data_IF_990108069515
#
_entry.id   IF_990108069515
#
_cell.length_a   1.000
_cell.length_b   1.000
_cell.length_c   1.000
_cell.angle_alpha   90.00
_cell.angle_beta   90.00
_cell.angle_gamma   90.00
#
_symmetry.space_group_name_H-M   'P 1'
#
loop_
_entity.id
_entity.type
_entity.pdbx_description
1 polymer ?
#
# COMPACT_ATOMS: atom_id res chain seq x y z
N UNK A 1 -34.00 0.89 -23.40
CA UNK A 1 -35.09 1.42 -22.16
C UNK A 1 -34.83 2.90 -23.07
N UNK A 2 -36.34 3.55 -23.26
CA UNK A 2 -36.83 5.00 -24.34
C UNK A 2 -36.84 5.92 -23.60
N UNK A 3 -35.82 6.60 -23.35
CA UNK A 3 -35.91 7.97 -22.43
C UNK A 3 -35.66 9.08 -23.51
N UNK A 4 -36.61 9.85 -23.58
CA UNK A 4 -36.87 11.44 -24.16
C UNK A 4 -36.47 11.48 -25.69
N UNK A 5 -37.11 10.67 -26.41
CA UNK A 5 -37.57 10.53 -27.87
C UNK A 5 -36.45 11.64 -28.98
N UNK A 6 -35.15 11.14 -28.09
CA UNK A 6 -34.14 11.14 -29.31
C UNK A 6 -33.50 9.71 -29.65
N UNK A 7 -33.93 8.91 -30.90
CA UNK A 7 -32.98 7.98 -31.27
C UNK A 7 -31.62 7.80 -31.26
N UNK A 8 -30.54 8.30 -30.19
CA UNK A 8 -29.46 8.14 -30.09
C UNK A 8 -29.15 6.79 -30.20
N UNK A 9 -28.52 5.89 -30.45
CA UNK A 9 -27.58 4.48 -30.33
C UNK A 9 -26.81 4.57 -28.92
N UNK A 10 -27.47 3.67 -28.30
CA UNK A 10 -26.84 3.68 -26.97
C UNK A 10 -26.11 2.25 -27.21
N UNK A 11 -24.72 1.91 -26.96
CA UNK A 11 -24.00 0.82 -26.73
C UNK A 11 -23.03 0.57 -25.58
N UNK A 12 -23.60 -0.51 -25.44
CA UNK A 12 -23.43 -1.48 -23.86
C UNK A 12 -22.09 -1.88 -24.17
N UNK A 13 -21.17 -1.33 -23.56
CA UNK A 13 -19.57 -1.61 -23.17
C UNK A 13 -19.10 -1.79 -22.21
N UNK A 14 -18.51 -2.90 -22.03
CA UNK A 14 -17.76 -3.69 -21.33
C UNK A 14 -16.87 -3.06 -20.06
N UNK A 15 -17.16 -2.77 -18.79
CA UNK A 15 -16.55 -1.84 -17.97
C UNK A 15 -15.38 -1.83 -17.69
N UNK A 16 -14.63 -3.38 -18.01
CA UNK A 16 -13.42 -4.14 -17.50
C UNK A 16 -12.89 -4.35 -18.73
N UNK A 17 -13.62 -4.41 -19.96
CA UNK A 17 -12.57 -4.45 -21.28
C UNK A 17 -11.11 -4.47 -20.77
N UNK A 18 -10.83 -3.60 -21.06
CA UNK A 18 -9.13 -4.07 -21.24
C UNK A 18 -8.14 -4.69 -19.96
N UNK A 19 -8.89 -4.87 -18.77
CA UNK A 19 -8.74 -5.97 -17.68
C UNK A 19 -8.84 -7.03 -18.04
N UNK A 20 -9.69 -7.22 -18.98
CA UNK A 20 -10.33 -8.17 -19.93
C UNK A 20 -8.81 -8.96 -20.90
N UNK A 21 -8.81 -7.96 -21.57
CA UNK A 21 -7.79 -8.39 -22.69
C UNK A 21 -6.36 -7.97 -22.52
N UNK A 22 -6.25 -6.98 -21.23
CA UNK A 22 -4.87 -7.41 -21.29
C UNK A 22 -4.19 -7.69 -19.46
N UNK A 23 -5.02 -6.81 -18.79
CA UNK A 23 -3.94 -6.98 -16.75
C UNK A 23 -4.19 -8.14 -16.31
N UNK A 24 -5.36 -8.61 -16.81
CA UNK A 24 -5.96 -10.23 -16.27
C UNK A 24 -5.43 -11.74 -16.96
N UNK A 25 -4.50 -11.08 -18.04
CA UNK A 25 -4.01 -12.27 -19.03
C UNK A 25 -2.88 -13.16 -18.52
N UNK A 26 -2.56 -14.60 -18.38
CA UNK A 26 -1.93 -15.42 -17.98
C UNK A 26 -0.43 -14.74 -18.20
N UNK A 27 0.03 -13.65 -19.24
CA UNK A 27 0.71 -13.36 -19.54
C UNK A 27 1.51 -12.59 -18.71
N UNK A 28 0.60 -11.38 -18.03
CA UNK A 28 0.42 -10.01 -17.08
C UNK A 28 0.59 -10.85 -15.88
N UNK A 29 0.22 -12.11 -15.22
CA UNK A 29 0.54 -12.80 -14.37
C UNK A 29 2.27 -13.19 -13.91
N UNK A 30 3.27 -13.22 -14.49
CA UNK A 30 4.79 -13.29 -15.01
C UNK A 30 5.28 -11.91 -14.80
N UNK A 31 6.16 -11.71 -13.23
CA UNK A 31 6.43 -10.67 -13.20
C UNK A 31 7.75 -10.08 -13.96
N UNK A 32 8.70 -10.85 -14.20
CA UNK A 32 9.31 -10.06 -16.06
C UNK A 32 8.51 -9.38 -17.20
N UNK A 33 7.37 -9.98 -16.82
CA UNK A 33 6.43 -9.02 -17.73
C UNK A 33 6.35 -7.46 -17.45
N UNK A 34 6.03 -7.38 -16.61
CA UNK A 34 5.69 -5.62 -15.92
C UNK A 34 6.74 -4.70 -16.09
N UNK A 35 8.26 -5.37 -15.81
CA UNK A 35 9.47 -4.49 -16.46
C UNK A 35 9.49 -4.38 -18.19
N UNK A 36 9.04 -5.29 -18.96
CA UNK A 36 8.99 -5.30 -20.34
C UNK A 36 7.77 -4.47 -20.66
N UNK A 37 6.79 -4.68 -20.20
CA UNK A 37 5.88 -3.59 -20.75
C UNK A 37 5.85 -2.05 -20.07
N UNK A 38 6.69 -1.85 -19.35
CA UNK A 38 7.08 -0.52 -18.79
C UNK A 38 7.98 0.04 -19.61
N UNK A 39 9.41 -0.79 -19.56
CA UNK A 39 10.35 -0.46 -20.43
C UNK A 39 10.49 -0.44 -22.19
N UNK A 40 9.14 -0.98 -22.46
CA UNK A 40 8.90 -0.63 -23.84
C UNK A 40 8.15 0.58 -24.17
N UNK A 41 8.88 1.29 -25.33
CA UNK A 41 7.41 2.43 -25.91
C UNK A 41 6.60 2.08 -26.36
N UNK A 42 6.16 0.74 -27.11
CA UNK A 42 5.34 0.73 -27.78
C UNK A 42 5.33 -0.60 -27.30
N UNK A 43 4.16 -1.67 -27.14
CA UNK A 43 3.41 -2.85 -26.80
C UNK A 43 2.50 -3.08 -27.66
N UNK A 44 1.84 -4.16 -28.45
CA UNK A 44 1.17 -4.67 -28.87
C UNK A 44 0.87 -5.95 -28.31
N UNK A 45 -0.39 -6.07 -27.24
CA UNK A 45 -1.22 -7.42 -26.74
C UNK A 45 -1.82 -8.16 -27.67
N UNK A 46 -1.70 -9.58 -27.70
CA UNK A 46 -2.41 -10.61 -28.19
C UNK A 46 -3.47 -10.43 -26.95
N UNK A 47 -4.57 -9.65 -26.93
CA UNK A 47 -6.16 -10.03 -26.29
C UNK A 47 -6.91 -11.31 -26.45
N UNK A 48 -7.56 -11.43 -25.67
CA UNK A 48 -8.28 -12.99 -25.72
C UNK A 48 -9.33 -12.80 -27.06
N UNK A 49 -10.04 -11.17 -27.20
CA UNK A 49 -10.84 -11.11 -27.99
C UNK A 49 -10.26 -10.40 -28.95
N UNK A 50 -9.24 -9.17 -29.14
CA UNK A 50 -8.57 -8.42 -29.92
C UNK A 50 -7.56 -7.96 -29.73
N UNK A 51 -6.88 -7.43 -30.58
CA UNK A 51 -5.84 -6.37 -30.16
C UNK A 51 -5.84 -5.60 -29.49
N UNK A 52 -4.52 -5.25 -28.82
CA UNK A 52 -4.41 -4.13 -27.82
C UNK A 52 -3.17 -3.23 -27.83
N UNK A 53 -3.37 -2.22 -28.22
CA UNK A 53 -2.04 -1.57 -27.99
C UNK A 53 -1.35 -0.02 -26.99
N UNK A 54 -0.57 -0.64 -26.63
CA UNK A 54 0.17 0.55 -25.33
C UNK A 54 1.46 1.42 -26.01
N UNK A 55 1.41 2.78 -25.92
CA UNK A 55 2.49 3.37 -25.97
C UNK A 55 2.59 4.52 -24.67
N UNK A 56 3.55 4.92 -24.76
CA UNK A 56 3.60 6.22 -24.01
C UNK A 56 2.50 7.55 -24.36
N UNK A 57 1.54 7.48 -25.07
CA UNK A 57 0.72 8.59 -25.63
C UNK A 57 -0.33 7.89 -25.38
N UNK A 58 -0.92 7.14 -26.41
CA UNK A 58 -2.26 6.46 -26.59
C UNK A 58 -2.18 5.01 -26.02
N UNK A 59 -3.45 4.52 -25.47
CA UNK A 59 -3.69 3.08 -25.28
C UNK A 59 -4.85 3.21 -26.25
N UNK A 60 -4.98 1.96 -26.68
CA UNK A 60 -5.98 1.89 -27.66
C UNK A 60 -6.39 0.54 -28.14
N UNK A 61 -7.87 0.20 -28.08
CA UNK A 61 -8.30 -1.19 -28.88
C UNK A 61 -8.79 -1.72 -30.36
N UNK A 62 -8.72 -2.80 -31.18
CA UNK A 62 -9.59 -2.84 -32.77
C UNK A 62 -10.79 -2.03 -32.45
N UNK A 63 -11.40 -2.35 -31.58
CA UNK A 63 -12.90 -1.45 -31.25
C UNK A 63 -12.75 -0.34 -31.11
N UNK A 64 -11.52 0.61 -30.32
CA UNK A 64 -11.25 1.99 -30.19
C UNK A 64 -9.92 2.69 -30.59
N UNK A 65 -9.99 2.14 -32.24
CA UNK A 65 -8.59 2.81 -32.57
C UNK A 65 -7.90 3.97 -31.79
N UNK A 66 -8.71 5.21 -32.08
CA UNK A 66 -8.69 6.58 -31.47
C UNK A 66 -8.09 7.04 -30.13
N UNK A 67 -8.16 5.56 -29.47
CA UNK A 67 -8.06 5.72 -27.88
C UNK A 67 -9.03 5.28 -27.04
N UNK A 68 -8.81 4.19 -26.16
CA UNK A 68 -9.54 3.85 -24.94
C UNK A 68 -10.60 5.18 -23.98
N UNK A 69 -11.79 5.06 -23.86
CA UNK A 69 -12.25 6.24 -23.12
C UNK A 69 -11.70 6.08 -21.63
N UNK A 70 -11.48 7.48 -21.32
CA UNK A 70 -11.31 7.02 -19.51
C UNK A 70 -11.94 6.44 -18.65
N UNK A 71 -13.36 6.56 -19.16
CA UNK A 71 -14.23 5.82 -18.15
C UNK A 71 -13.94 4.66 -17.83
N UNK A 72 -13.41 3.67 -19.01
CA UNK A 72 -13.05 2.54 -19.56
C UNK A 72 -12.14 2.01 -18.74
N UNK A 73 -11.11 3.46 -18.59
CA UNK A 73 -9.35 3.15 -18.39
C UNK A 73 -8.79 4.41 -17.58
N UNK A 74 -9.38 4.33 -15.93
CA UNK A 74 -9.06 5.20 -15.40
C UNK A 74 -7.69 5.66 -15.28
N UNK A 75 -6.40 4.92 -15.70
CA UNK A 75 -5.04 4.92 -16.15
C UNK A 75 -4.58 4.38 -17.07
N UNK A 76 -3.93 4.62 -17.62
CA UNK A 76 -3.32 4.07 -18.91
C UNK A 76 -1.65 3.87 -18.59
N UNK A 77 -1.15 3.66 -19.00
CA UNK A 77 0.15 3.21 -19.20
C UNK A 77 1.20 4.92 -19.33
N UNK A 78 0.38 5.70 -20.02
CA UNK A 78 0.99 6.90 -20.41
C UNK A 78 0.83 7.85 -18.73
N UNK A 79 -0.21 7.88 -18.41
CA UNK A 79 -1.06 8.38 -16.90
C UNK A 79 -0.01 7.82 -16.05
N UNK A 80 0.13 6.65 -15.97
CA UNK A 80 1.48 6.17 -14.68
C UNK A 80 2.99 6.36 -15.34
N UNK A 81 3.28 6.31 -16.10
CA UNK A 81 4.53 6.73 -16.44
C UNK A 81 4.94 8.23 -15.98
N UNK A 82 4.01 9.06 -16.56
CA UNK A 82 3.75 10.49 -16.58
C UNK A 82 3.80 10.98 -15.24
N UNK A 83 3.17 10.38 -14.04
CA UNK A 83 3.38 10.40 -12.98
C UNK A 83 4.47 10.09 -12.01
N UNK A 84 5.13 8.58 -12.15
CA UNK A 84 6.38 8.37 -12.29
C UNK A 84 7.68 9.27 -12.40
N UNK A 85 7.78 9.68 -13.99
CA UNK A 85 9.06 10.06 -14.44
C UNK A 85 8.31 11.93 -13.86
N UNK A 86 7.33 12.50 -13.71
CA UNK A 86 6.83 13.89 -14.05
C UNK A 86 7.93 14.21 -12.44
N UNK A 87 8.06 15.85 -13.15
CA UNK A 87 8.89 16.60 -11.73
C UNK A 87 8.21 16.73 -10.43
N UNK A 88 8.91 16.08 -9.44
CA UNK A 88 8.18 16.28 -7.92
C UNK A 88 8.12 17.27 -7.53
N UNK A 89 9.21 18.35 -7.89
CA UNK A 89 8.78 19.72 -7.29
C UNK A 89 8.01 20.85 -7.42
N UNK A 90 7.02 20.24 -8.40
CA UNK A 90 5.12 21.06 -8.56
C UNK A 90 4.57 20.58 -7.17
N UNK A 91 4.86 20.84 -6.17
CA UNK A 91 3.88 20.53 -4.65
C UNK A 91 3.64 19.16 -4.34
N UNK A 92 3.14 19.39 -3.32
CA UNK A 92 2.32 18.06 -3.08
C UNK A 92 1.50 17.27 -3.68
N UNK A 93 0.98 17.68 -4.00
CA UNK A 93 -0.23 16.99 -5.69
C UNK A 93 0.69 16.35 -6.35
N UNK A 94 1.75 16.79 -6.56
CA UNK A 94 2.79 16.10 -7.74
C UNK A 94 3.23 14.61 -7.37
N UNK A 95 3.95 15.19 -6.08
CA UNK A 95 4.23 13.68 -4.90
C UNK A 95 2.82 13.09 -4.56
N UNK A 96 1.90 13.19 -4.38
CA UNK A 96 0.92 11.76 -4.30
C UNK A 96 0.80 11.47 -5.45
N UNK A 97 0.74 12.02 -6.78
CA UNK A 97 0.61 11.20 -8.11
C UNK A 97 1.67 10.30 -8.28
N UNK A 98 3.15 10.44 -7.68
CA UNK A 98 3.84 9.93 -8.32
C UNK A 98 3.71 8.41 -7.03
N UNK A 99 3.20 9.01 -5.81
CA UNK A 99 3.47 7.50 -5.20
C UNK A 99 2.17 6.49 -5.26
N UNK A 100 1.04 7.64 -5.45
CA UNK A 100 -0.12 6.41 -6.57
C UNK A 100 0.11 5.85 -7.33
N UNK A 101 1.01 6.27 -8.44
CA UNK A 101 1.59 5.22 -9.79
C UNK A 101 2.59 4.17 -9.26
N UNK A 102 2.90 4.75 -8.25
CA UNK A 102 4.40 3.87 -7.93
C UNK A 102 3.28 2.84 -7.22
N UNK A 103 3.08 3.07 -6.25
CA UNK A 103 2.42 2.03 -5.48
C UNK A 103 1.15 0.98 -6.67
N UNK A 104 0.52 1.62 -7.35
CA UNK A 104 -0.35 0.85 -8.39
C UNK A 104 0.96 -0.23 -9.19
N UNK A 105 1.96 0.53 -9.97
CA UNK A 105 2.98 -0.45 -10.23
C UNK A 105 3.33 -1.64 -9.38
N UNK A 106 3.77 -1.49 -7.79
CA UNK A 106 4.02 -2.50 -6.82
C UNK A 106 3.25 -3.53 -6.35
N UNK A 107 2.23 -2.94 -6.24
CA UNK A 107 0.88 -3.67 -6.20
C UNK A 107 0.27 -4.48 -7.76
N UNK A 108 0.52 -4.09 -9.05
CA UNK A 108 0.24 -5.18 -10.05
C UNK A 108 1.38 -5.75 -10.21
N UNK A 109 2.97 -5.62 -9.82
CA UNK A 109 4.24 -6.75 -9.76
C UNK A 109 3.87 -7.47 -8.54
N UNK A 110 3.51 -7.09 -7.18
CA UNK A 110 3.69 -7.94 -6.18
C UNK A 110 2.77 -9.44 -5.94
N UNK A 111 0.97 -9.11 -7.05
CA UNK A 111 0.62 -10.43 -6.95
C UNK A 111 0.94 -11.17 -8.51
N UNK A 112 2.29 -10.82 -8.70
CA UNK A 112 2.91 -11.52 -10.12
C UNK A 112 3.23 -12.65 -9.54
N UNK A 113 3.74 -14.12 -10.46
CA UNK A 113 4.01 -15.17 -9.79
C UNK A 113 5.53 -15.25 -10.42
N UNK A 114 6.60 -15.99 -10.02
CA UNK A 114 7.96 -15.81 -9.57
C UNK A 114 8.26 -17.42 -10.18
N UNK A 115 8.98 -17.92 -10.96
CA UNK A 115 9.10 -19.08 -11.07
C UNK A 115 10.36 -19.21 -10.54
N UNK A 116 11.37 -18.18 -10.41
CA UNK A 116 12.48 -18.26 -9.24
C UNK A 116 12.16 -17.14 -8.13
N UNK A 117 12.03 -17.38 -7.03
CA UNK A 117 11.92 -16.44 -5.84
C UNK A 117 12.95 -15.48 -5.68
N UNK A 118 13.90 -15.68 -5.92
CA UNK A 118 15.00 -14.58 -6.30
C UNK A 118 15.13 -14.21 -6.88
N UNK A 119 14.30 -14.27 -8.29
CA UNK A 119 14.00 -12.64 -9.28
C UNK A 119 13.52 -11.69 -9.38
N UNK A 120 13.17 -11.61 -7.75
CA UNK A 120 11.98 -10.45 -7.68
C UNK A 120 12.49 -8.82 -7.89
N UNK A 121 13.88 -9.16 -7.21
CA UNK A 121 14.78 -8.01 -7.22
C UNK A 121 14.53 -7.35 -8.54
N UNK A 122 15.81 -8.22 -9.12
CA UNK A 122 16.28 -8.24 -10.80
C UNK A 122 14.92 -7.97 -11.55
N UNK A 123 13.79 -8.82 -11.24
CA UNK A 123 12.58 -8.41 -12.70
C UNK A 123 11.77 -7.24 -12.55
N UNK A 124 12.29 -6.18 -11.42
CA UNK A 124 11.56 -4.83 -10.86
C UNK A 124 12.73 -3.69 -11.11
N UNK A 125 14.05 -4.04 -11.32
CA UNK A 125 15.09 -3.52 -11.06
C UNK A 125 15.43 -2.18 -12.76
N UNK A 126 14.86 -2.72 -13.68
CA UNK A 126 14.39 -2.36 -14.54
C UNK A 126 13.90 -0.50 -14.60
N UNK A 127 12.74 -0.68 -13.99
CA UNK A 127 11.78 0.24 -13.46
C UNK A 127 11.83 1.18 -12.79
N UNK A 128 12.75 0.59 -11.74
CA UNK A 128 13.06 1.64 -10.63
C UNK A 128 14.40 2.30 -10.90
N UNK A 129 15.12 1.87 -11.62
CA UNK A 129 16.05 2.41 -12.69
C UNK A 129 16.03 3.92 -13.20
N UNK A 130 14.95 3.09 -14.23
CA UNK A 130 14.39 4.25 -15.44
C UNK A 130 13.60 5.30 -14.41
N UNK A 131 12.80 5.15 -13.26
CA UNK A 131 12.44 6.38 -12.89
C UNK A 131 13.37 7.32 -11.58
N UNK A 132 14.45 6.59 -10.97
CA UNK A 132 15.78 6.99 -10.30
C UNK A 132 16.57 8.00 -11.33
N UNK A 133 16.72 7.46 -12.64
CA UNK A 133 17.10 8.54 -13.37
C UNK A 133 16.45 9.35 -14.25
N UNK A 134 15.19 9.66 -14.01
CA UNK A 134 14.79 10.94 -14.73
C UNK A 134 14.09 11.71 -13.60
N UNK A 135 13.92 11.56 -12.42
CA UNK A 135 13.02 12.07 -11.12
C UNK A 135 14.63 12.80 -10.22
N UNK A 136 15.88 12.10 -10.37
CA UNK A 136 16.86 12.09 -9.39
C UNK A 136 16.44 11.33 -7.54
N UNK A 137 15.52 10.69 -7.89
CA UNK A 137 14.76 10.69 -6.11
C UNK A 137 15.98 9.01 -5.65
N UNK A 138 16.55 9.02 -4.69
CA UNK A 138 17.13 7.69 -4.06
C UNK A 138 16.27 6.68 -4.15
N UNK A 139 16.44 5.59 -4.61
CA UNK A 139 15.17 4.36 -5.03
C UNK A 139 16.70 3.37 -3.47
N UNK A 140 15.70 2.95 -2.12
CA UNK A 140 15.83 2.15 -1.50
C UNK A 140 15.14 0.95 -1.32
N UNK A 141 15.64 0.28 -1.81
CA UNK A 141 15.36 -1.33 -1.56
C UNK A 141 13.89 -1.73 -1.58
N UNK A 142 13.30 -1.56 -2.55
CA UNK A 142 11.52 -1.63 -3.18
C UNK A 142 10.81 0.28 -2.82
N UNK A 143 11.28 1.18 -2.52
CA UNK A 143 10.60 2.35 -1.93
C UNK A 143 11.47 3.15 -2.50
N UNK A 144 11.18 4.69 -1.98
CA UNK A 144 12.04 5.55 -2.40
C UNK A 144 11.97 6.47 -1.21
N UNK A 145 13.38 7.13 -0.86
CA UNK A 145 13.64 8.00 0.37
C UNK A 145 12.54 9.24 0.73
N UNK A 146 11.89 9.52 -0.06
CA UNK A 146 10.95 10.45 -0.23
C UNK A 146 9.74 10.30 0.43
N UNK A 147 9.79 9.21 -0.19
CA UNK A 147 7.97 8.14 0.27
C UNK A 147 8.27 6.93 1.53
N UNK A 148 9.63 6.95 2.13
CA UNK A 148 9.48 5.87 3.09
C UNK A 148 8.46 6.15 4.02
N UNK A 149 8.69 7.11 4.67
CA UNK A 149 7.47 7.32 5.97
C UNK A 149 5.92 6.65 5.53
N UNK A 150 5.78 6.74 4.58
CA UNK A 150 4.40 5.98 3.49
C UNK A 150 4.34 5.22 3.34
N UNK A 151 5.46 4.25 2.92
CA UNK A 151 5.84 3.06 2.16
C UNK A 151 5.88 2.28 3.53
N UNK A 152 6.68 2.53 4.43
CA UNK A 152 6.66 1.18 6.03
C UNK A 152 4.95 1.11 6.19
N UNK A 153 4.32 1.54 5.88
CA UNK A 153 2.41 1.06 6.10
C UNK A 153 2.16 0.30 5.21
N UNK A 154 2.62 -0.53 4.42
CA UNK A 154 2.08 -1.62 3.70
C UNK A 154 1.77 -2.40 3.89
N UNK A 155 0.53 -3.53 3.49
CA UNK A 155 0.03 -4.20 4.33
C UNK A 155 -0.45 -5.38 3.12
N UNK A 156 -0.86 -6.70 3.37
CA UNK A 156 -1.28 -7.67 2.76
C UNK A 156 -2.66 -7.67 3.09
N UNK A 157 -3.26 -8.37 1.95
CA UNK A 157 -5.14 -8.30 1.75
C UNK A 157 -5.08 -10.05 2.11
N UNK A 158 -5.56 -10.25 3.14
CA UNK A 158 -6.23 -12.21 3.35
C UNK A 158 -6.88 -12.44 2.37
N UNK A 159 -6.47 -12.79 1.04
CA UNK A 159 -7.45 -13.55 0.12
C UNK A 159 -6.67 -14.70 0.55
N UNK A 160 -7.72 -16.04 0.66
CA UNK A 160 -7.42 -17.50 1.21
C UNK A 160 -7.27 -17.71 -0.05
N UNK A 161 -6.02 -18.55 0.11
CA UNK A 161 -5.30 -19.97 -0.36
C UNK A 161 -4.26 -20.08 -0.08
N UNK A 162 -3.09 -19.06 -0.53
CA UNK A 162 -1.58 -19.25 -0.53
C UNK A 162 -1.04 -19.14 0.87
N UNK A 163 -0.57 -20.57 1.26
CA UNK A 163 0.60 -20.34 2.73
C UNK A 163 1.41 -19.00 2.81
N UNK A 164 1.24 -18.51 3.75
CA UNK A 164 2.32 -17.49 4.17
C UNK A 164 3.81 -18.10 3.79
N UNK A 165 4.41 -17.25 3.23
CA UNK A 165 5.83 -18.05 2.95
C UNK A 165 6.63 -17.82 4.30
N UNK A 166 7.04 -18.79 4.78
CA UNK A 166 8.18 -18.87 5.55
C UNK A 166 9.26 -17.75 5.84
N UNK A 167 9.34 -17.22 6.87
CA UNK A 167 10.87 -16.16 7.66
C UNK A 167 11.69 -16.58 6.61
N UNK A 168 12.43 -17.26 6.07
CA UNK A 168 13.24 -18.02 4.88
C UNK A 168 13.56 -16.89 4.23
N UNK A 169 12.58 -16.22 3.47
CA UNK A 169 12.50 -15.14 2.62
C UNK A 169 13.26 -13.73 2.96
N UNK A 170 13.81 -13.61 4.24
CA UNK A 170 14.45 -12.95 4.96
C UNK A 170 15.54 -12.28 4.24
N UNK A 171 15.96 -13.28 3.89
CA UNK A 171 17.80 -12.76 3.52
C UNK A 171 17.76 -12.30 2.04
N UNK A 172 16.47 -11.50 1.94
CA UNK A 172 16.47 -11.53 0.05
C UNK A 172 16.34 -9.45 0.13
N UNK A 173 15.65 -9.04 1.29
CA UNK A 173 15.41 -7.94 1.67
C UNK A 173 15.36 -7.47 2.93
N UNK A 174 15.80 -6.26 3.33
CA UNK A 174 15.14 -5.81 5.16
C UNK A 174 13.88 -6.17 5.55
N UNK A 175 13.44 -6.39 6.55
CA UNK A 175 12.10 -6.85 7.06
C UNK A 175 10.28 -5.68 6.46
N UNK A 176 11.13 -4.40 6.71
CA UNK A 176 10.54 -2.94 5.96
C UNK A 176 10.11 -3.38 4.87
N UNK A 177 10.71 -3.83 4.14
CA UNK A 177 10.72 -3.72 2.58
C UNK A 177 9.63 -4.26 2.19
N UNK A 178 8.65 -4.41 1.46
CA UNK A 178 7.57 -5.45 0.75
C UNK A 178 8.67 -6.17 -0.38
N UNK A 179 9.73 -5.69 -0.76
CA UNK A 179 10.55 -7.23 -1.38
C UNK A 179 11.07 -8.20 -0.35
N UNK A 180 10.63 -8.31 0.85
CA UNK A 180 10.85 -9.47 1.95
C UNK A 180 10.32 -10.31 1.75
N UNK A 181 8.37 -10.19 1.15
CA UNK A 181 7.63 -11.17 1.34
C UNK A 181 7.02 -11.75 -0.21
N UNK A 182 6.46 -12.42 -0.13
CA UNK A 182 5.79 -13.00 -1.23
C UNK A 182 4.54 -12.39 -1.88
N UNK A 183 3.91 -12.59 -2.89
CA UNK A 183 2.53 -12.31 -2.61
C UNK A 183 2.02 -10.93 -2.63
N UNK A 184 0.98 -10.26 -2.93
CA UNK A 184 0.33 -9.24 -3.44
C UNK A 184 0.23 -8.21 -2.05
N UNK A 185 0.22 -7.40 -2.17
CA UNK A 185 0.51 -6.15 -1.03
C UNK A 185 0.11 -4.80 -1.66
N UNK A 186 -0.17 -4.16 -0.56
CA UNK A 186 -1.32 -3.07 -0.58
C UNK A 186 -0.47 -1.44 0.20
N UNK A 187 -0.60 -0.54 -0.27
CA UNK A 187 -0.07 0.79 0.89
C UNK A 187 -1.25 1.45 1.05
N UNK A 188 -1.01 2.91 1.96
CA UNK A 188 -1.96 3.59 2.37
C UNK A 188 -2.13 4.50 1.48
N UNK A 189 -3.27 4.77 1.56
CA UNK A 189 -4.19 5.15 0.10
C UNK A 189 -2.88 7.05 -0.15
N UNK A 190 -2.44 7.28 -1.25
CA UNK A 190 -1.68 8.56 -1.49
C UNK A 190 -2.29 9.28 -1.66
N UNK A 191 -3.54 9.49 -1.65
CA UNK A 191 -5.05 9.66 -2.29
C UNK A 191 -5.11 11.16 -1.18
N UNK A 192 -5.13 10.48 0.30
CA UNK A 192 -5.63 11.00 1.55
C UNK A 192 -4.87 11.98 1.94
N UNK A 193 -5.08 12.99 2.10
CA UNK A 193 -4.51 14.61 3.07
C UNK A 193 -3.66 13.98 4.33
N UNK A 194 -2.61 13.48 4.06
CA UNK A 194 -2.05 13.83 5.25
C UNK A 194 -1.95 14.89 6.06
N UNK A 195 -2.71 14.64 7.25
CA UNK A 195 -2.41 15.75 8.10
C UNK A 195 -1.64 16.15 9.74
N UNK A 196 -1.22 15.09 9.76
CA UNK A 196 0.16 14.99 10.83
C UNK A 196 0.65 13.82 10.71
N UNK A 197 1.90 13.81 11.00
CA UNK A 197 3.20 12.24 10.98
C UNK A 197 3.69 12.45 12.42
N UNK A 198 3.69 10.91 13.27
CA UNK A 198 4.24 10.62 14.22
C UNK A 198 4.92 9.74 14.20
N UNK A 199 5.85 9.70 13.38
CA UNK A 199 7.09 9.38 13.25
C UNK A 199 8.30 9.94 12.45
N UNK A 200 9.78 10.03 12.35
CA UNK A 200 10.34 10.63 11.64
C UNK A 200 12.07 9.90 11.46
N UNK A 201 12.34 9.74 10.14
CA UNK A 201 13.18 9.10 9.55
C UNK A 201 14.55 9.90 10.15
N UNK A 202 15.33 9.21 10.91
CA UNK A 202 16.53 9.46 11.39
C UNK A 202 17.55 9.44 10.51
N UNK A 203 17.44 7.92 10.18
CA UNK A 203 18.37 7.29 9.04
C UNK A 203 17.92 6.27 8.40
N UNK A 204 18.50 5.76 7.32
CA UNK A 204 18.41 4.56 6.33
C UNK A 204 19.46 4.47 5.82
N UNK A 205 19.57 3.02 4.91
CA UNK A 205 20.81 2.22 4.30
C UNK A 205 21.23 3.43 3.18
N UNK A 206 22.12 3.70 2.85
CA UNK A 206 22.59 4.63 1.40
C UNK A 206 22.92 3.52 0.31
N UNK A 207 22.17 4.04 -0.79
CA UNK A 207 22.20 2.66 -2.09
C UNK A 207 23.36 2.49 -2.02
N UNK A 208 24.69 2.77 -2.05
CA UNK A 208 25.96 2.24 -2.30
C UNK A 208 26.28 0.90 -0.76
N UNK A 209 25.51 0.51 -0.12
CA UNK A 209 25.94 -0.45 0.44
C UNK A 209 24.10 -1.50 0.34
N UNK A 210 23.50 -1.42 -0.26
CA UNK A 210 22.53 -2.08 -0.59
C UNK A 210 22.78 -2.87 -1.91
N UNK A 211 23.76 -2.64 -2.81
CA UNK A 211 24.77 -2.89 -3.81
C UNK A 211 23.72 -2.25 -4.83
N UNK A 212 24.63 -2.25 -6.13
CA UNK A 212 23.45 -2.10 -7.42
C UNK A 212 23.28 -3.04 -8.00
N UNK A 213 23.75 -4.44 -7.25
CA UNK A 213 23.42 -5.70 -8.17
C UNK A 213 22.19 -5.90 -7.22
N UNK A 214 21.60 -6.46 -8.57
CA UNK A 214 19.81 -6.77 -7.95
C UNK A 214 19.59 -7.71 -7.05
N UNK A 215 20.17 -7.88 -6.21
CA UNK A 215 20.38 -9.72 -5.52
C UNK A 215 19.77 -9.78 -4.16
N UNK A 216 20.08 -8.41 -3.59
CA UNK A 216 19.80 -8.36 -2.34
C UNK A 216 20.01 -7.21 -1.31
N UNK A 217 18.96 -6.40 -0.97
CA UNK A 217 18.74 -4.87 -0.18
C UNK A 217 19.58 -5.61 0.96
N UNK A 218 20.22 -4.61 1.70
CA UNK A 218 20.02 -4.84 3.12
C UNK A 218 20.30 -3.64 4.09
N UNK A 219 19.76 -3.55 5.49
CA UNK A 219 20.58 -2.46 6.64
C UNK A 219 18.87 -2.03 7.21
N UNK A 220 19.13 -1.26 8.23
CA UNK A 220 18.18 -0.48 9.18
C UNK A 220 17.67 0.62 8.69
N UNK A 221 16.62 0.84 8.72
CA UNK A 221 15.94 2.31 9.23
C UNK A 221 15.82 2.56 10.41
N UNK A 222 16.46 3.85 10.54
CA UNK A 222 15.91 4.13 12.13
C UNK A 222 14.97 5.27 12.27
N UNK A 223 14.27 5.26 13.15
CA UNK A 223 12.60 5.96 13.53
C UNK A 223 12.90 6.63 14.66
N UNK A 224 12.64 7.92 15.08
CA UNK A 224 12.27 8.79 15.68
C UNK A 224 10.47 8.43 15.94
N UNK A 225 9.96 7.88 17.28
CA UNK A 225 8.62 7.54 17.34
C UNK A 225 7.92 7.43 19.04
N UNK A 226 6.63 7.32 18.75
CA UNK A 226 5.83 6.83 20.02
C UNK A 226 5.53 5.61 19.90
N UNK A 227 6.45 4.30 20.56
CA UNK A 227 5.33 3.13 20.06
C UNK A 227 4.96 2.71 21.06
N UNK A 228 3.58 2.17 20.83
CA UNK A 228 2.62 1.79 21.91
C UNK A 228 2.34 0.00 21.40
N UNK A 229 2.34 -0.55 23.07
CA UNK A 229 2.27 -1.74 22.77
C UNK A 229 1.21 -2.21 22.47
N UNK A 230 0.73 -3.58 21.52
CA UNK A 230 -0.31 -4.02 21.25
C UNK A 230 -0.82 -4.51 22.36
N UNK A 231 -1.79 -4.22 23.10
CA UNK A 231 -1.99 -5.07 24.51
C UNK A 231 -2.72 -6.56 24.47
N UNK A 232 -3.61 -6.71 23.88
CA UNK A 232 -4.22 -7.99 23.22
C UNK A 232 -5.15 -7.56 21.95
N UNK A 233 -5.34 -8.71 21.23
CA UNK A 233 -5.92 -9.27 20.19
C UNK A 233 -7.20 -10.02 20.25
N UNK A 234 -8.27 -9.95 19.36
CA UNK A 234 -9.68 -10.86 19.58
C UNK A 234 -9.35 -11.16 18.17
N UNK A 235 -9.81 -12.61 17.76
CA UNK A 235 -10.01 -12.83 16.63
C UNK A 235 -12.25 -13.36 16.45
N UNK A 236 -12.23 -12.57 14.83
CA UNK A 236 -13.72 -13.49 14.74
C UNK A 236 -12.98 -14.29 13.33
N UNK A 237 -13.25 -15.41 13.12
CA UNK A 237 -12.84 -16.74 12.66
C UNK A 237 -10.99 -16.36 12.16
N UNK A 238 -10.56 -16.32 10.95
CA UNK A 238 -9.19 -15.69 10.66
C UNK A 238 -8.89 -14.62 10.63
N UNK A 239 -9.79 -13.74 10.99
CA UNK A 239 -9.18 -11.93 11.17
C UNK A 239 -9.25 -11.85 12.52
N UNK A 240 -8.17 -10.98 12.76
CA UNK A 240 -8.08 -9.65 14.14
C UNK A 240 -10.01 -8.39 13.84
N UNK A 241 -10.46 -8.98 15.12
CA UNK A 241 -11.97 -7.76 15.30
C UNK A 241 -11.65 -7.34 16.18
N UNK A 242 -11.04 -6.92 16.99
CA UNK A 242 -10.69 -6.29 17.73
C UNK A 242 -9.39 -6.39 18.27
N UNK A 243 -8.32 -5.37 18.63
CA UNK A 243 -6.91 -5.14 19.28
C UNK A 243 -7.42 -3.85 20.39
N UNK A 244 -6.48 -3.81 21.36
CA UNK A 244 -5.90 -3.11 22.19
C UNK A 244 -4.70 -2.32 22.26
N UNK A 245 -4.52 -0.62 21.86
CA UNK A 245 -2.94 -0.14 22.29
C UNK A 245 -3.34 1.02 22.90
N UNK A 246 -1.99 1.19 23.52
CA UNK A 246 -2.60 2.40 24.93
C UNK A 246 -3.34 2.58 25.98
N UNK A 247 -4.37 1.35 26.15
CA UNK A 247 -5.50 0.66 26.75
C UNK A 247 -6.63 1.31 26.16
N UNK A 248 -6.65 1.59 24.33
CA UNK A 248 -7.88 1.76 24.03
C UNK A 248 -8.33 0.84 22.84
N UNK A 249 -9.00 0.72 23.22
CA UNK A 249 -10.08 -0.86 22.47
C UNK A 249 -10.47 -0.35 21.06
N UNK A 250 -10.00 -0.76 19.87
CA UNK A 250 -10.03 -0.60 18.36
C UNK A 250 -10.97 -1.67 17.68
N UNK A 251 -11.98 -1.42 17.29
CA UNK A 251 -13.01 -2.47 16.80
C UNK A 251 -12.43 -2.64 14.82
N UNK A 252 -12.03 -3.74 14.62
CA UNK A 252 -11.95 -3.83 13.07
C UNK A 252 -14.05 -4.19 12.91
N UNK A 253 -14.01 -3.20 12.13
CA UNK A 253 -15.32 -2.99 11.06
C UNK A 253 -14.74 -4.11 9.96
N UNK A 254 -15.80 -5.36 9.63
CA UNK A 254 -15.49 -5.87 8.72
C UNK A 254 -15.98 -5.53 6.94
N UNK A 255 -15.97 -4.64 6.91
CA UNK A 255 -15.86 -3.47 5.91
C UNK A 255 -14.79 -3.17 5.22
N UNK A 256 -14.51 -3.77 3.73
CA UNK A 256 -13.25 -3.38 2.99
C UNK A 256 -12.59 -1.90 3.37
N UNK A 257 -13.50 -1.20 4.19
CA UNK A 257 -13.05 0.32 4.24
C UNK A 257 -12.79 0.28 5.90
N UNK A 258 -12.89 -0.95 6.82
CA UNK A 258 -12.69 -0.40 8.13
C UNK A 258 -11.48 -0.14 8.63
N UNK A 259 -11.20 -0.29 10.04
CA UNK A 259 -10.39 -0.04 10.98
C UNK A 259 -9.12 -1.83 10.45
N UNK A 260 -8.61 -1.97 10.08
CA UNK A 260 -7.72 -3.32 10.31
C UNK A 260 -6.01 -3.18 10.33
N UNK A 261 -6.39 -4.79 10.98
CA UNK A 261 -4.83 -5.00 12.18
C UNK A 261 -4.23 -6.47 10.74
N UNK A 262 -3.61 -5.39 10.09
CA UNK A 262 -2.61 -6.81 9.01
C UNK A 262 -1.48 -7.47 10.25
N UNK A 263 -1.20 -8.69 10.60
CA UNK A 263 -0.48 -9.15 11.13
C UNK A 263 0.42 -10.28 10.74
N UNK A 264 1.55 -10.35 10.31
CA UNK A 264 2.09 -11.34 9.60
C UNK A 264 2.61 -12.81 10.34
N UNK A 265 2.09 -13.64 9.69
CA UNK A 265 2.26 -15.20 10.19
C UNK A 265 0.45 -15.72 10.27
N UNK A 266 0.35 -17.40 10.82
CA UNK A 266 -0.44 -17.64 11.12
C UNK A 266 -1.36 -16.77 12.71
N UNK A 267 -2.71 -17.45 12.33
CA UNK A 267 -3.36 -17.16 13.90
C UNK A 267 -2.69 -17.37 14.98
N UNK A 268 -2.24 -18.52 15.02
CA UNK A 268 -1.17 -19.11 16.14
C UNK A 268 0.10 -18.53 16.43
N UNK A 269 0.59 -18.37 15.19
CA UNK A 269 2.38 -17.56 15.26
C UNK A 269 1.80 -16.09 15.66
N UNK A 270 0.63 -15.57 15.43
CA UNK A 270 0.67 -14.53 15.76
C UNK A 270 0.36 -13.91 16.95
N UNK A 271 -0.69 -15.12 17.35
CA UNK A 271 -1.30 -14.89 18.92
C UNK A 271 -0.15 -15.28 19.89
N UNK A 272 0.74 -16.57 19.48
CA UNK A 272 2.28 -16.28 19.95
C UNK A 272 2.85 -15.31 20.27
N UNK A 273 3.17 -14.39 19.52
CA UNK A 273 4.03 -13.76 19.06
C UNK A 273 3.52 -12.28 20.18
N UNK A 274 1.95 -11.76 20.13
CA UNK A 274 1.76 -10.73 20.81
C UNK A 274 2.05 -11.15 22.50
N UNK A 275 1.69 -12.69 22.64
CA UNK A 275 1.72 -12.77 24.13
C UNK A 275 3.16 -13.32 24.30
N UNK A 276 4.01 -13.55 23.70
CA UNK A 276 5.38 -13.82 24.44
C UNK A 276 6.37 -13.00 24.39
N UNK A 277 6.56 -12.50 23.26
CA UNK A 277 8.05 -11.75 22.38
C UNK A 277 7.10 -10.33 22.65
N UNK A 278 5.88 -9.44 22.89
CA UNK A 278 5.53 -8.52 22.47
C UNK A 278 5.19 -7.90 20.98
N UNK A 279 4.09 -7.07 21.00
CA UNK A 279 4.37 -6.01 19.33
C UNK A 279 4.17 -4.84 19.59
N UNK A 280 4.51 -4.17 19.19
CA UNK A 280 4.56 -2.47 19.01
C UNK A 280 3.97 -2.06 17.85
N UNK A 281 3.31 -1.29 18.21
CA UNK A 281 2.26 -0.03 17.12
C UNK A 281 3.18 1.07 17.15
N UNK A 282 3.97 1.08 15.57
CA UNK A 282 4.47 2.24 15.71
C UNK A 282 4.07 3.21 14.83
N UNK A 283 3.24 3.88 15.12
CA UNK A 283 2.24 5.18 13.93
C UNK A 283 3.33 5.96 13.55
N UNK A 284 2.88 5.85 12.07
CA UNK A 284 3.37 6.36 10.95
C UNK A 284 3.31 7.93 10.60
N UNK A 285 1.91 8.07 10.06
CA UNK A 285 1.35 9.16 9.83
C UNK A 285 -0.08 9.10 9.81
N UNK A 286 -1.09 10.40 9.85
CA UNK A 286 -2.58 10.73 10.08
C UNK A 286 -2.96 11.10 8.51
N UNK A 287 -4.29 10.53 8.15
CA UNK A 287 -4.68 11.12 6.92
C UNK A 287 -5.92 12.27 7.38
N UNK A 288 -7.08 12.45 6.71
CA UNK A 288 -8.01 12.85 7.22
C UNK A 288 -9.41 12.09 7.85
N UNK A 289 -8.69 10.61 7.15
CA UNK A 289 -9.67 9.43 7.78
C UNK A 289 -9.23 8.52 8.25
N UNK A 290 -7.27 8.56 8.77
CA UNK A 290 -7.24 7.39 9.47
C UNK A 290 -5.69 7.52 9.61
N UNK A 291 -5.04 6.95 10.60
CA UNK A 291 -4.08 6.64 10.97
C UNK A 291 -3.68 5.18 10.59
N UNK A 292 -2.06 5.52 10.16
CA UNK A 292 -0.92 4.61 9.67
C UNK A 292 -0.26 4.07 10.64
N UNK A 293 0.05 2.83 11.02
CA UNK A 293 1.45 1.91 11.64
C UNK A 293 2.40 0.94 10.92
N UNK A 294 3.26 0.88 11.10
CA UNK A 294 3.65 -0.29 11.02
C UNK A 294 4.09 -1.39 12.33
N UNK A 295 4.11 -2.10 12.44
CA UNK A 295 3.73 -3.10 13.60
C UNK A 295 5.05 -4.08 13.45
N UNK A 296 5.57 -3.91 14.87
CA UNK A 296 7.04 -4.21 14.87
C UNK A 296 7.28 -5.42 15.98
N UNK A 297 8.46 -6.51 16.55
CA UNK A 297 8.62 -7.18 17.50
C UNK A 297 10.07 -7.11 17.07
N UNK A 298 10.27 -7.30 18.45
CA UNK A 298 11.89 -7.09 18.81
C UNK A 298 12.78 -8.36 18.79
N UNK A 299 13.80 -8.32 17.73
CA UNK A 299 14.46 -9.45 17.20
C UNK A 299 15.83 -9.76 18.02
N UNK A 300 15.18 -10.77 19.07
CA UNK A 300 16.54 -11.32 20.11
C UNK A 300 16.55 -10.06 21.16
N UNK A 301 17.86 -9.97 21.59
CA UNK A 301 18.71 -9.00 22.30
C UNK A 301 19.14 -8.04 21.94
N UNK A 302 18.99 -7.83 20.63
CA UNK A 302 19.86 -6.75 19.81
C UNK A 302 19.67 -4.99 19.67
N UNK A 303 18.29 -4.87 20.66
CA UNK A 303 17.39 -3.44 20.00
C UNK A 303 17.38 -2.60 18.69
N UNK A 304 17.06 -4.18 17.92
CA UNK A 304 16.90 -3.77 16.60
C UNK A 304 15.22 -4.70 16.55
N UNK A 305 14.17 -4.10 15.48
CA UNK A 305 13.15 -4.92 15.36
C UNK A 305 12.77 -5.07 13.84
N UNK A 306 11.93 -5.99 13.93
CA UNK A 306 11.64 -6.70 12.75
C UNK A 306 10.36 -6.26 12.27
N UNK A 307 9.72 -6.10 11.20
CA UNK A 307 8.79 -5.68 11.14
C UNK A 307 7.62 -6.86 10.73
N UNK A 308 6.32 -6.96 11.71
CA UNK A 308 5.34 -8.09 11.97
C UNK A 308 3.67 -7.85 11.17
N UNK A 309 3.98 -6.86 10.78
CA UNK A 309 2.66 -6.43 9.60
C UNK A 309 2.38 -4.39 9.71
N UNK A 310 1.26 -4.13 9.58
CA UNK A 310 1.30 -2.77 9.47
C UNK A 310 -0.74 -2.60 10.09
N UNK A 311 -0.88 -1.14 10.47
CA UNK A 311 -2.21 -1.32 11.19
C UNK A 311 -2.87 0.01 10.02
N UNK A 312 -4.00 0.05 10.08
CA UNK A 312 -4.96 1.31 9.09
C UNK A 312 -5.81 1.29 10.42
N UNK A 313 -5.96 2.62 11.32
CA UNK A 313 -7.32 2.87 11.97
C UNK A 313 -7.57 4.13 11.75
N UNK A 314 -9.28 3.61 11.38
CA UNK A 314 -9.92 4.45 10.92
C UNK A 314 -10.63 5.69 12.16
N UNK A 315 -10.77 6.99 11.98
CA UNK A 315 -11.17 7.77 12.57
C UNK A 315 -12.09 8.82 12.38
N UNK A 316 -11.82 8.92 10.88
CA UNK A 316 -13.11 9.61 9.93
C UNK A 316 -13.81 9.25 8.92
N UNK A 317 -15.02 9.36 8.82
CA UNK A 317 -15.82 8.81 7.56
C UNK A 317 -17.34 9.87 7.25
N UNK A 318 -17.59 9.99 5.80
CA UNK A 318 -18.39 10.61 5.32
C UNK A 318 -19.80 9.97 5.60
N UNK A 319 -20.82 10.04 6.42
CA UNK A 319 -22.29 10.27 6.17
C UNK A 319 -22.90 10.14 5.02
N UNK A 320 -23.43 9.00 4.31
CA UNK A 320 -23.84 9.06 3.05
C UNK A 320 -25.68 9.44 3.89
N UNK A 321 -25.62 10.84 3.30
CA UNK A 321 -27.08 11.49 3.37
C UNK A 321 -28.14 11.03 2.76
N UNK A 322 -27.75 10.09 1.79
CA UNK A 322 -28.86 9.49 0.78
C UNK A 322 -29.74 7.81 1.33
N UNK A 323 -28.72 7.40 1.77
CA UNK A 323 -28.86 6.44 2.58
C UNK A 323 -29.25 6.10 4.11
N UNK A 324 -29.91 7.20 4.42
CA UNK A 324 -30.70 6.75 5.86
C UNK A 324 -29.51 5.93 6.75
N UNK A 325 -28.33 6.15 6.77
CA UNK A 325 -27.35 5.05 7.17
C UNK A 325 -27.41 5.85 8.96
N UNK A 326 -27.60 4.66 9.93
CA UNK A 326 -27.45 4.68 11.46
C UNK A 326 -26.08 4.97 11.50
N UNK A 327 -25.30 5.35 12.53
CA UNK A 327 -24.38 5.92 13.06
C UNK A 327 -23.77 4.53 13.36
N UNK A 328 -22.71 3.81 13.45
CA UNK A 328 -22.17 3.18 13.88
C UNK A 328 -21.73 3.56 15.32
N UNK A 329 -21.86 2.11 15.89
CA UNK A 329 -21.28 2.29 17.67
C UNK A 329 -20.33 2.57 17.88
N UNK A 330 -19.63 3.16 18.73
CA UNK A 330 -18.16 4.03 18.75
C UNK A 330 -18.20 5.46 18.06
N UNK A 331 -18.91 5.70 17.24
CA UNK A 331 -18.87 7.23 16.56
C UNK A 331 -19.68 7.64 16.62
N UNK A 332 -19.91 9.12 16.66
CA UNK A 332 -20.38 10.63 16.47
C UNK A 332 -19.80 11.48 15.56
N UNK A 333 -21.20 12.20 15.38
CA UNK A 333 -20.97 13.48 14.74
C UNK A 333 -19.78 14.42 14.73
N UNK A 334 -19.09 14.60 13.76
CA UNK A 334 -18.11 16.08 13.84
C UNK A 334 -18.57 17.10 13.50
N UNK A 335 -18.88 18.31 14.40
CA UNK A 335 -19.63 19.88 13.94
C UNK A 335 -20.36 19.90 12.57
N UNK A 336 -19.75 19.46 11.66
CA UNK A 336 -20.27 19.60 10.24
C UNK A 336 -21.69 18.44 10.09
N UNK A 337 -22.92 18.57 9.65
CA UNK A 337 -24.01 17.32 9.30
C UNK A 337 -23.79 16.73 8.15
N UNK A 338 -22.58 16.44 7.57
CA UNK A 338 -22.23 14.79 7.31
C UNK A 338 -20.84 14.11 6.98
N UNK A 339 -20.01 13.70 8.52
CA UNK A 339 -19.25 13.77 9.19
C UNK A 339 -19.08 13.23 10.68
N UNK A 340 -18.43 11.73 10.51
CA UNK A 340 -18.85 10.67 11.60
C UNK A 340 -17.25 10.63 12.26
N UNK A 341 -17.05 10.16 13.61
CA UNK A 341 -15.95 10.30 14.23
C UNK A 341 -16.03 9.25 15.09
N UNK A 342 -14.76 8.12 14.84
CA UNK A 342 -14.50 7.36 16.22
C UNK A 342 -13.80 7.94 17.16
N UNK A 343 -14.65 7.15 17.83
CA UNK A 343 -14.61 8.07 20.09
C UNK A 343 -13.47 7.69 20.26
N UNK A 344 -13.05 6.43 20.35
CA UNK A 344 -12.11 5.51 20.62
C UNK A 344 -10.27 6.17 19.98
N UNK A 345 -10.67 5.81 18.86
CA UNK A 345 -9.34 6.34 17.72
C UNK A 345 -9.68 7.99 17.95
N UNK A 346 -10.26 9.20 18.06
CA UNK A 346 -10.16 10.16 18.67
C UNK A 346 -9.31 10.52 19.78
N UNK A 347 -9.37 9.56 21.06
CA UNK A 347 -8.90 9.37 22.09
C UNK A 347 -7.28 9.32 21.82
N UNK A 348 -7.15 7.77 20.90
CA UNK A 348 -5.49 7.57 20.09
C UNK A 348 -5.06 8.52 19.70
N UNK A 349 -5.55 9.60 18.84
CA UNK A 349 -4.41 10.55 18.72
C UNK A 349 -4.50 11.61 19.39
N UNK A 350 -5.74 12.05 20.35
CA UNK A 350 -5.00 12.80 21.79
C UNK A 350 -3.96 12.52 22.27
N UNK A 351 -3.75 11.21 22.76
CA UNK A 351 -3.05 10.28 23.88
C UNK A 351 -1.44 10.58 22.95
N UNK A 352 -1.54 10.18 21.14
CA UNK A 352 -0.13 10.24 20.57
C UNK A 352 0.22 11.76 20.71
N UNK A 353 -0.61 12.59 20.10
CA UNK A 353 0.06 14.31 20.64
C UNK A 353 0.40 14.77 21.70
N UNK A 354 0.17 14.00 23.06
CA UNK A 354 0.64 14.41 24.34
C UNK A 354 1.90 13.70 24.71
N UNK A 355 1.72 12.37 23.81
CA UNK A 355 3.00 11.09 24.66
C UNK A 355 4.13 11.77 23.50
N UNK A 356 4.08 12.69 22.12
CA UNK A 356 5.13 12.72 21.69
C UNK A 356 6.15 13.61 22.16
N UNK A 357 5.64 14.17 22.60
CA UNK A 357 6.11 15.72 23.68
C UNK A 357 7.08 15.08 24.85
N UNK A 358 6.86 13.57 25.29
CA UNK A 358 7.22 13.18 27.27
C UNK A 358 7.76 12.04 26.26
N UNK A 359 7.40 10.94 25.29
CA UNK A 359 7.81 9.92 25.40
C UNK A 359 8.85 8.99 23.91
N UNK A 360 8.86 10.11 23.14
CA UNK A 360 9.69 9.84 21.70
C UNK A 360 11.06 8.62 22.13
N UNK A 361 11.19 8.05 21.31
CA UNK A 361 12.38 7.09 21.11
C UNK A 361 12.92 6.76 19.81
N UNK A 362 13.70 6.21 19.77
CA UNK A 362 14.58 6.02 18.73
C UNK A 362 14.57 4.42 18.41
N UNK A 363 13.97 3.58 17.03
CA UNK A 363 13.57 2.08 16.70
C UNK A 363 14.28 1.99 16.10
N UNK A 364 15.18 1.31 16.05
CA UNK A 364 16.07 0.38 14.95
C UNK A 364 14.96 -0.63 14.01
N UNK A 365 14.76 -0.55 13.20
CA UNK A 365 13.41 -1.48 11.77
C UNK A 365 14.46 -2.31 10.68
N UNK A 366 14.73 -3.46 11.25
CA UNK A 366 15.65 -4.44 10.51
C UNK A 366 15.22 -4.87 9.10
#
# INVERSE_FOLDING_TARGET
>A
MEVDGLRNPYWLVDGDIWNDEVENTPLMQRAWVLQERFLAPRVLHFGQRQLAWECNELTALEMFPAGVPSILLPQSKFDILSALIGSQSRGEYAKQQFREAWNHVVGQYSRCKLTQKTDKLVAFSGVAKMVEACTGNEYIAGTWKNALIYDLGWYRTGTDSEEWPSITTSDRAPSWSWMAVDGEIFFPPASDKVVEHFATILAYPVSERVGTSAFQARGEIELECVPLMLSSIEWAGDTISEFEVAGIRITDDIDESGSHLDLEGSKEEVTSLVQDRGVLMVPLFATDLALFAVMVSEEGLSGSYVRVGAAKIEYGKTLDASLQAEIPDGWVMSGSSSWIVNKNTSQLLEYLAKARKETQRSIRLN
#
